data_IF_875043120179
#
_entry.id   IF_875043120179
#
_cell.length_a   1.000
_cell.length_b   1.000
_cell.length_c   1.000
_cell.angle_alpha   90.00
_cell.angle_beta   90.00
_cell.angle_gamma   90.00
#
_symmetry.space_group_name_H-M   'P 1'
#
loop_
_entity.id
_entity.type
_entity.pdbx_description
1 polymer ?
#
# COMPACT_ATOMS: atom_id res chain seq x y z
N UNK A 1 13.01 28.03 43.36
CA UNK A 1 12.77 26.77 43.18
C UNK A 1 13.00 25.80 44.65
N UNK A 2 14.02 26.04 45.09
CA UNK A 2 14.10 25.77 46.85
C UNK A 2 13.24 25.85 47.89
N UNK A 3 12.63 27.09 47.51
CA UNK A 3 11.22 27.74 48.34
C UNK A 3 10.18 26.79 48.05
N UNK A 4 9.80 26.90 47.14
CA UNK A 4 8.61 25.62 46.61
C UNK A 4 8.57 24.44 46.75
N UNK A 5 9.96 23.70 46.79
CA UNK A 5 10.21 21.82 47.42
C UNK A 5 9.68 22.10 48.62
N UNK A 6 10.30 22.76 49.60
CA UNK A 6 9.95 22.51 51.14
C UNK A 6 8.14 23.22 51.15
N UNK A 7 7.73 24.06 50.67
CA UNK A 7 6.62 24.05 50.91
C UNK A 7 5.56 23.04 50.24
N UNK A 8 5.73 22.06 49.37
CA UNK A 8 5.16 20.86 48.90
C UNK A 8 5.44 19.66 49.56
N UNK A 9 6.48 19.47 50.46
CA UNK A 9 7.05 18.83 51.34
C UNK A 9 6.40 18.67 52.24
N UNK A 10 5.97 20.02 52.87
CA UNK A 10 5.19 20.25 54.42
C UNK A 10 3.53 20.05 53.92
N UNK A 11 3.48 19.93 53.01
CA UNK A 11 1.84 19.37 52.57
C UNK A 11 1.81 18.02 52.34
N UNK A 12 2.69 17.39 51.88
CA UNK A 12 2.68 16.05 51.41
C UNK A 12 2.58 15.28 52.64
N UNK A 13 3.32 15.99 53.58
CA UNK A 13 3.73 15.23 55.26
C UNK A 13 2.24 15.44 56.36
N UNK A 14 1.33 16.29 55.76
CA UNK A 14 -0.03 16.71 56.50
C UNK A 14 -1.03 15.75 56.40
N UNK A 15 -0.72 15.04 54.70
CA UNK A 15 -2.06 13.84 54.59
C UNK A 15 -1.04 12.25 54.46
N UNK A 16 -0.37 12.37 54.74
CA UNK A 16 -0.07 10.80 55.64
C UNK A 16 0.30 10.00 54.56
N UNK A 17 0.19 10.17 52.92
CA UNK A 17 0.55 9.70 51.53
C UNK A 17 1.45 9.33 50.83
N UNK A 18 2.14 8.10 51.04
CA UNK A 18 3.67 8.08 50.61
C UNK A 18 3.36 8.02 48.73
N UNK A 19 2.44 7.83 48.34
CA UNK A 19 2.30 7.76 47.08
C UNK A 19 2.45 9.18 46.09
N UNK A 20 1.83 10.51 46.91
CA UNK A 20 2.10 11.65 46.21
C UNK A 20 3.75 11.94 45.49
N UNK A 21 4.83 11.70 46.96
CA UNK A 21 6.21 12.30 46.62
C UNK A 21 6.87 10.96 45.72
N UNK A 22 6.82 10.42 45.17
CA UNK A 22 7.13 9.40 44.01
C UNK A 22 7.28 10.21 42.51
N UNK A 23 5.10 10.73 42.40
CA UNK A 23 5.40 11.16 41.36
C UNK A 23 5.41 12.29 40.94
N UNK A 24 5.84 13.67 41.84
CA UNK A 24 6.75 14.49 41.98
C UNK A 24 7.96 14.67 41.47
N UNK A 25 8.97 13.63 42.25
CA UNK A 25 10.46 13.46 41.44
C UNK A 25 10.34 13.34 39.73
N UNK A 26 9.15 12.42 39.70
CA UNK A 26 8.95 11.98 38.52
C UNK A 26 8.57 13.23 37.01
N UNK A 27 7.97 14.03 37.85
CA UNK A 27 7.49 15.47 37.52
C UNK A 27 8.98 16.26 36.89
N UNK A 28 9.82 16.28 38.04
CA UNK A 28 10.90 17.19 37.84
C UNK A 28 11.72 16.71 37.06
N UNK A 29 12.26 15.35 37.18
CA UNK A 29 13.14 14.72 36.05
C UNK A 29 12.39 14.89 34.83
N UNK A 30 11.61 15.04 34.48
CA UNK A 30 10.95 14.70 32.89
C UNK A 30 10.78 16.33 32.55
N UNK A 31 10.83 17.10 33.37
CA UNK A 31 10.61 18.71 33.33
C UNK A 31 12.34 19.16 32.76
N UNK A 32 13.36 18.49 33.75
CA UNK A 32 14.42 19.02 33.73
C UNK A 32 15.23 18.75 32.34
N UNK A 33 14.78 17.29 31.79
CA UNK A 33 15.21 16.44 30.72
C UNK A 33 14.07 17.93 29.01
N UNK A 34 13.92 18.62 29.90
CA UNK A 34 12.97 19.51 28.24
C UNK A 34 13.74 20.95 28.31
N UNK A 35 14.31 21.55 29.28
CA UNK A 35 14.62 23.16 29.04
C UNK A 35 16.01 23.22 28.01
N UNK A 36 15.94 22.77 26.63
CA UNK A 36 16.55 23.73 25.59
C UNK A 36 15.18 24.41 24.93
N UNK A 37 14.79 25.86 24.92
CA UNK A 37 14.75 26.87 24.30
C UNK A 37 12.75 26.47 23.36
N UNK A 38 12.04 26.78 24.15
CA UNK A 38 11.08 27.56 23.75
C UNK A 38 10.00 28.37 25.14
N UNK A 39 9.75 29.68 25.04
CA UNK A 39 8.77 30.38 25.55
C UNK A 39 7.24 29.83 25.37
N UNK A 40 7.09 28.76 24.79
CA UNK A 40 5.70 28.23 24.72
C UNK A 40 5.21 27.51 25.74
N UNK A 41 6.64 26.45 26.20
CA UNK A 41 5.97 25.36 27.50
C UNK A 41 6.33 26.28 28.76
N UNK A 42 6.74 27.52 28.75
CA UNK A 42 6.84 28.31 30.24
C UNK A 42 5.34 28.32 30.18
N UNK A 43 4.30 29.12 29.00
CA UNK A 43 2.86 29.86 28.95
C UNK A 43 2.22 28.35 29.45
N UNK A 44 2.28 27.32 28.59
CA UNK A 44 1.69 26.32 28.64
C UNK A 44 1.84 24.92 30.15
N UNK A 45 2.70 26.16 30.65
CA UNK A 45 2.77 24.91 32.30
C UNK A 45 2.15 25.65 33.08
N UNK A 46 1.67 27.22 32.50
CA UNK A 46 1.21 28.06 33.87
C UNK A 46 -0.28 27.68 33.68
N UNK A 47 -0.60 27.43 32.14
CA UNK A 47 -2.27 26.98 31.76
C UNK A 47 -2.61 26.11 32.41
N UNK A 48 -1.77 24.77 32.95
CA UNK A 48 -1.94 23.71 33.69
C UNK A 48 -1.64 23.62 34.73
N UNK A 49 -1.41 24.72 35.30
CA UNK A 49 -1.03 25.18 36.94
C UNK A 49 -2.30 25.82 37.13
N UNK A 50 -2.69 26.38 36.52
CA UNK A 50 -4.15 27.17 36.84
C UNK A 50 -5.54 26.16 36.60
N UNK A 51 -5.06 25.58 35.91
CA UNK A 51 -5.93 24.50 35.74
C UNK A 51 -6.19 23.24 36.38
N UNK A 52 -5.12 23.29 37.68
CA UNK A 52 -5.20 22.01 38.90
C UNK A 52 -5.38 22.63 40.05
N UNK A 53 -5.22 23.95 40.31
CA UNK A 53 -5.31 24.83 41.39
C UNK A 53 -6.89 25.05 41.72
N UNK A 54 -7.70 25.04 40.86
CA UNK A 54 -9.43 25.24 40.92
C UNK A 54 -10.45 23.96 41.31
N UNK A 55 -9.88 22.75 42.23
CA UNK A 55 -11.14 22.26 43.19
C UNK A 55 -12.03 23.43 44.04
N UNK A 56 -11.80 24.08 43.96
CA UNK A 56 -12.39 24.74 45.24
C UNK A 56 -12.87 26.44 45.24
N UNK A 57 -14.44 26.40 44.04
CA UNK A 57 -15.03 27.43 44.67
C UNK A 57 -16.18 26.98 43.19
N UNK A 58 -17.92 27.45 43.95
CA UNK A 58 -18.70 26.91 43.14
C UNK A 58 -19.02 28.44 41.81
N UNK A 59 -19.98 28.02 40.90
CA UNK A 59 -20.34 28.02 40.01
C UNK A 59 -20.50 29.59 39.68
N UNK A 60 -19.86 31.00 38.89
CA UNK A 60 -20.11 32.29 38.41
C UNK A 60 -20.90 32.02 37.27
N UNK A 61 -22.11 32.24 37.16
CA UNK A 61 -22.90 32.36 35.66
C UNK A 61 -22.33 33.58 34.85
N UNK A 62 -22.28 32.95 33.55
CA UNK A 62 -22.25 33.51 32.30
C UNK A 62 -21.59 32.92 31.12
N UNK A 63 -22.05 32.03 30.43
CA UNK A 63 -21.97 31.53 28.95
C UNK A 63 -22.89 31.10 28.01
N UNK A 64 -22.99 30.86 26.88
CA UNK A 64 -24.34 31.06 26.44
C UNK A 64 -24.07 29.75 25.70
N UNK A 65 -25.18 28.87 25.62
CA UNK A 65 -25.80 27.68 25.54
C UNK A 65 -26.13 27.16 23.83
N UNK A 66 -25.01 27.07 23.83
CA UNK A 66 -24.77 25.88 22.31
C UNK A 66 -23.44 25.21 22.09
N UNK A 67 -22.49 24.75 22.83
CA UNK A 67 -21.06 24.23 22.69
C UNK A 67 -21.22 22.83 23.78
N UNK A 68 -22.34 22.81 24.86
CA UNK A 68 -22.06 21.79 25.79
C UNK A 68 -22.56 20.70 25.25
N UNK A 69 -24.12 20.45 24.13
CA UNK A 69 -25.00 19.75 24.03
C UNK A 69 -24.64 17.99 23.26
N UNK A 70 -23.27 18.17 22.63
CA UNK A 70 -22.65 17.48 21.37
C UNK A 70 -21.48 16.35 22.33
N UNK A 71 -21.89 16.81 23.85
CA UNK A 71 -20.42 16.23 24.04
C UNK A 71 -21.33 14.80 25.04
N UNK A 72 -22.80 14.91 25.62
CA UNK A 72 -22.98 13.68 26.70
C UNK A 72 -23.71 12.67 25.93
N UNK A 73 -23.39 12.65 24.58
CA UNK A 73 -24.03 11.48 23.82
C UNK A 73 -22.87 10.33 23.55
N UNK A 74 -21.47 10.67 23.55
CA UNK A 74 -20.73 9.90 23.10
C UNK A 74 -20.11 9.28 24.32
N UNK A 75 -20.44 9.30 25.66
CA UNK A 75 -20.43 8.28 26.83
C UNK A 75 -20.82 6.99 27.10
N UNK A 76 -22.25 7.24 26.59
CA UNK A 76 -23.34 5.66 26.94
C UNK A 76 -23.62 5.17 26.17
N UNK A 77 -23.00 3.91 25.15
CA UNK A 77 -23.85 3.00 24.62
C UNK A 77 -24.04 1.94 25.61
N UNK A 78 -26.07 2.40 26.11
CA UNK A 78 -26.82 1.31 26.50
C UNK A 78 -26.51 -0.52 25.93
N UNK A 79 -26.75 -1.45 26.48
CA UNK A 79 -26.47 -2.70 25.63
C UNK A 79 -27.68 -3.25 25.69
N UNK A 80 -28.24 -4.29 24.33
CA UNK A 80 -29.69 -4.19 24.65
C UNK A 80 -29.95 -5.51 25.29
N UNK A 81 -31.36 -5.31 25.88
CA UNK A 81 -31.69 -7.23 26.79
C UNK A 81 -32.91 -6.92 25.54
N UNK A 82 -33.12 -8.45 25.79
CA UNK A 82 -34.09 -9.23 24.77
C UNK A 82 -35.33 -9.01 25.14
N UNK A 83 -36.53 -8.79 24.01
CA UNK A 83 -37.62 -9.08 24.19
C UNK A 83 -38.50 -9.95 24.03
N UNK A 84 -39.10 -10.77 23.89
CA UNK A 84 -39.82 -12.01 24.01
C UNK A 84 -41.13 -11.64 24.46
N UNK A 85 -42.67 -11.50 23.33
CA UNK A 85 -43.51 -12.15 23.46
C UNK A 85 -44.19 -12.04 22.39
N UNK A 86 -44.88 -12.78 22.24
CA UNK A 86 -46.60 -13.03 21.29
C UNK A 86 -47.34 -11.91 20.97
N UNK A 87 -48.05 -11.48 19.64
CA UNK A 87 -47.69 -12.38 18.60
C UNK A 87 -49.03 -11.96 18.24
N UNK A 88 -49.53 -12.18 16.27
CA UNK A 88 -50.92 -11.86 16.07
C UNK A 88 -50.02 -12.71 13.87
N UNK A 89 -51.04 -13.49 14.30
CA UNK A 89 -50.71 -14.41 12.72
C UNK A 89 -51.37 -13.65 11.83
N UNK A 90 -50.86 -13.90 10.30
CA UNK A 90 -51.28 -13.75 8.97
C UNK A 90 -50.63 -14.66 8.31
N UNK A 91 -51.23 -15.52 7.61
CA UNK A 91 -51.08 -17.01 7.10
C UNK A 91 -50.55 -16.69 5.24
N UNK A 92 -49.43 -17.58 5.14
CA UNK A 92 -49.23 -18.13 3.88
C UNK A 92 -48.71 -16.88 2.60
N UNK A 93 -47.70 -17.26 1.60
CA UNK A 93 -47.53 -18.23 0.97
C UNK A 93 -45.91 -18.31 0.40
N UNK A 94 -45.34 -19.49 0.74
CA UNK A 94 -43.82 -19.68 -0.21
C UNK A 94 -44.16 -20.41 -1.39
N UNK A 95 -43.71 -19.63 -2.67
CA UNK A 95 -43.06 -20.58 -3.88
C UNK A 95 -41.50 -20.43 -4.05
N UNK A 96 -40.84 -21.77 -3.72
CA UNK A 96 -39.37 -22.24 -3.76
C UNK A 96 -38.61 -21.93 -5.47
N UNK A 97 -37.64 -21.58 -5.30
CA UNK A 97 -36.76 -22.27 -6.59
C UNK A 97 -35.81 -22.92 -6.01
N UNK A 98 -35.53 -24.58 -6.20
CA UNK A 98 -34.15 -25.05 -5.79
C UNK A 98 -33.29 -25.38 -6.78
N UNK A 99 -32.12 -25.31 -6.10
CA UNK A 99 -30.82 -25.60 -7.00
C UNK A 99 -30.79 -26.94 -7.30
N UNK A 100 -30.70 -27.01 -9.07
CA UNK A 100 -30.25 -28.12 -9.01
C UNK A 100 -28.95 -28.56 -9.38
N UNK A 101 -28.35 -30.05 -8.81
CA UNK A 101 -27.25 -30.59 -9.35
C UNK A 101 -27.64 -31.82 -9.78
N UNK A 102 -27.02 -32.14 -10.67
CA UNK A 102 -26.85 -33.31 -11.74
C UNK A 102 -26.02 -34.71 -11.15
N UNK A 103 -26.05 -35.60 -10.44
CA UNK A 103 -25.37 -36.46 -9.95
C UNK A 103 -25.64 -37.54 -11.15
N UNK A 104 -24.62 -38.16 -11.16
CA UNK A 104 -24.04 -39.50 -12.43
C UNK A 104 -25.10 -40.70 -12.21
N UNK A 105 -25.42 -41.33 -13.52
CA UNK A 105 -25.46 -43.04 -13.89
C UNK A 105 -24.29 -43.64 -14.68
N UNK A 106 -24.08 -44.57 -14.33
CA UNK A 106 -23.19 -45.55 -14.77
C UNK A 106 -23.92 -46.67 -15.64
N UNK A 107 -22.74 -46.88 -16.99
CA UNK A 107 -22.31 -48.01 -17.08
C UNK A 107 -23.36 -48.64 -18.57
N UNK A 108 -22.25 -49.02 -19.25
CA UNK A 108 -22.42 -50.23 -20.00
C UNK A 108 -20.63 -50.15 -21.00
N UNK A 109 -20.36 -51.57 -20.54
CA UNK A 109 -18.86 -51.86 -21.06
C UNK A 109 -19.60 -52.99 -22.59
N UNK A 110 -18.72 -52.72 -23.23
CA UNK A 110 -18.42 -53.82 -24.28
C UNK A 110 -16.78 -53.98 -24.88
N UNK A 111 -16.26 -55.49 -24.76
CA UNK A 111 -15.00 -56.23 -25.33
C UNK A 111 -14.33 -55.91 -26.21
N UNK A 112 -13.35 -55.57 -26.71
CA UNK A 112 -12.14 -56.88 -27.29
C UNK A 112 -11.12 -56.02 -27.62
N UNK A 113 -9.95 -56.51 -26.94
CA UNK A 113 -8.81 -57.62 -27.48
C UNK A 113 -8.17 -56.97 -28.90
N UNK A 114 -6.77 -57.24 -29.54
CA UNK A 114 -5.81 -57.22 -28.49
C UNK A 114 -4.58 -57.28 -29.49
N UNK A 115 -2.82 -57.17 -28.53
CA UNK A 115 -2.36 -57.51 -29.61
C UNK A 115 -1.11 -56.21 -30.04
N UNK A 116 0.08 -56.50 -29.82
CA UNK A 116 1.60 -56.71 -29.26
C UNK A 116 2.96 -56.50 -29.59
N UNK A 117 3.86 -55.41 -28.49
CA UNK A 117 4.81 -56.21 -28.80
C UNK A 117 5.64 -55.09 -28.57
N UNK A 118 6.43 -54.58 -27.54
CA UNK A 118 7.74 -54.78 -26.91
C UNK A 118 8.76 -54.50 -27.28
N UNK A 119 9.73 -53.55 -27.16
CA UNK A 119 11.14 -54.25 -26.64
C UNK A 119 11.53 -53.43 -25.23
N UNK A 120 11.92 -54.03 -24.22
CA UNK A 120 12.88 -53.45 -23.24
C UNK A 120 14.50 -53.54 -23.74
N UNK A 121 15.18 -52.50 -22.83
CA UNK A 121 16.56 -52.98 -21.29
C UNK A 121 16.71 -51.69 -21.02
N UNK A 122 16.99 -51.12 -19.78
CA UNK A 122 18.57 -51.32 -18.77
C UNK A 122 18.00 -51.05 -17.64
N UNK A 123 18.52 -51.79 -16.81
CA UNK A 123 18.85 -52.25 -15.26
C UNK A 123 18.98 -50.94 -14.48
N UNK A 124 18.54 -50.65 -13.17
CA UNK A 124 18.41 -51.31 -11.39
C UNK A 124 19.30 -50.70 -10.74
N UNK A 125 18.73 -49.94 -9.76
CA UNK A 125 19.44 -50.21 -8.79
C UNK A 125 18.49 -49.49 -7.75
N UNK A 126 18.36 -50.42 -6.55
CA UNK A 126 17.74 -49.74 -5.55
C UNK A 126 17.88 -49.00 -4.27
N UNK A 127 17.43 -48.47 -3.63
CA UNK A 127 17.87 -48.08 -1.82
C UNK A 127 15.73 -47.67 -1.59
N UNK A 128 15.64 -48.13 -0.10
CA UNK A 128 14.63 -49.29 0.53
C UNK A 128 14.14 -47.36 0.75
N UNK A 129 12.53 -47.09 1.17
CA UNK A 129 11.85 -47.00 2.46
C UNK A 129 10.52 -47.05 2.27
N UNK A 130 9.86 -47.94 2.93
CA UNK A 130 8.23 -48.44 3.09
C UNK A 130 7.59 -47.90 4.10
N UNK A 131 6.47 -46.77 4.12
CA UNK A 131 5.60 -46.48 4.78
C UNK A 131 4.25 -47.75 4.77
N UNK A 132 4.14 -47.43 6.21
CA UNK A 132 3.30 -48.63 6.68
C UNK A 132 2.13 -47.65 7.34
N UNK A 133 0.57 -47.67 7.18
CA UNK A 133 -0.51 -47.45 7.55
C UNK A 133 -0.77 -47.96 9.16
N UNK A 134 -1.64 -47.45 9.89
CA UNK A 134 -2.41 -47.90 10.85
C UNK A 134 -3.45 -46.85 11.30
N UNK A 135 -4.73 -47.02 11.49
CA UNK A 135 -6.11 -47.05 12.21
C UNK A 135 -6.08 -47.88 13.43
N UNK A 136 -6.95 -47.60 14.68
CA UNK A 136 -7.10 -47.05 15.60
C UNK A 136 -7.55 -47.96 16.58
N UNK A 137 -7.20 -47.51 17.73
CA UNK A 137 -7.88 -48.63 19.14
C UNK A 137 -8.58 -47.58 20.20
N UNK A 138 -9.74 -47.76 20.87
CA UNK A 138 -10.24 -47.24 21.82
C UNK A 138 -10.06 -47.67 23.62
N UNK A 139 -10.09 -47.05 24.56
CA UNK A 139 -10.58 -47.58 25.62
C UNK A 139 -10.04 -48.73 26.26
N UNK A 140 -10.09 -48.33 27.69
CA UNK A 140 -10.06 -48.91 29.22
C UNK A 140 -9.38 -49.58 29.92
N UNK A 141 -8.43 -48.98 31.14
CA UNK A 141 -9.08 -49.60 32.50
C UNK A 141 -8.35 -49.19 33.73
N UNK A 142 -8.93 -48.79 34.51
CA UNK A 142 -8.65 -48.34 36.01
C UNK A 142 -7.54 -49.46 37.00
N UNK A 143 -7.19 -49.26 38.41
CA UNK A 143 -7.37 -48.67 39.18
C UNK A 143 -6.09 -47.68 40.34
N UNK A 144 -6.54 -46.64 40.88
CA UNK A 144 -5.95 -46.70 42.46
C UNK A 144 -4.97 -45.24 42.56
N UNK A 145 -5.21 -44.11 43.55
CA UNK A 145 -5.82 -44.25 44.58
C UNK A 145 -6.80 -43.18 44.84
N UNK A 146 -7.57 -43.34 46.05
CA UNK A 146 -8.98 -42.55 46.60
C UNK A 146 -8.11 -41.35 47.50
N UNK A 147 -9.14 -40.25 47.51
CA UNK A 147 -9.58 -39.15 48.71
C UNK A 147 -9.15 -38.50 47.88
N UNK A 148 -11.00 -37.28 47.76
CA UNK A 148 -12.06 -37.49 48.94
C UNK A 148 -12.48 -36.11 49.46
N UNK A 149 -12.90 -35.17 49.06
CA UNK A 149 -13.67 -34.57 49.44
C UNK A 149 -14.17 -33.19 48.83
N UNK A 150 -15.49 -32.85 48.71
CA UNK A 150 -16.52 -31.86 49.31
C UNK A 150 -16.34 -30.50 48.52
N UNK A 151 -17.52 -30.35 47.65
CA UNK A 151 -18.02 -28.79 47.43
C UNK A 151 -18.34 -28.33 48.74
N UNK A 152 -17.96 -27.12 49.02
CA UNK A 152 -18.26 -26.12 49.76
C UNK A 152 -19.11 -25.25 49.29
N UNK A 153 -20.05 -24.15 49.36
CA UNK A 153 -20.31 -23.38 49.08
C UNK A 153 -19.94 -22.15 50.06
N UNK A 154 -19.25 -21.26 49.42
CA UNK A 154 -18.25 -19.59 49.68
C UNK A 154 -19.17 -18.61 49.20
N UNK A 155 -20.06 -17.65 49.73
CA UNK A 155 -20.40 -15.99 48.95
C UNK A 155 -19.37 -15.63 49.50
N UNK A 156 -18.36 -14.71 48.89
CA UNK A 156 -17.75 -13.68 48.99
C UNK A 156 -16.89 -13.10 48.16
N UNK A 157 -17.78 -12.06 47.69
CA UNK A 157 -17.28 -10.69 47.88
C UNK A 157 -16.82 -10.24 46.88
N UNK A 158 -17.64 -9.26 45.55
CA UNK A 158 -17.08 -8.75 44.62
C UNK A 158 -15.95 -7.64 44.36
N UNK A 159 -14.79 -8.07 43.75
CA UNK A 159 -14.39 -6.78 43.35
C UNK A 159 -14.50 -5.68 42.46
N UNK A 160 -14.97 -4.52 43.00
CA UNK A 160 -14.98 -3.49 42.36
C UNK A 160 -13.51 -3.34 41.29
N UNK A 161 -13.87 -3.45 40.16
CA UNK A 161 -12.38 -2.82 39.59
C UNK A 161 -12.14 -1.46 39.49
N UNK A 162 -11.67 -0.89 40.43
CA UNK A 162 -11.18 0.81 40.47
C UNK A 162 -10.95 1.39 38.98
N UNK A 163 -12.11 2.13 39.21
CA UNK A 163 -11.81 3.06 38.29
C UNK A 163 -10.93 4.10 38.12
N UNK A 164 -10.31 3.87 37.08
CA UNK A 164 -8.94 4.79 36.85
C UNK A 164 -9.42 6.54 37.01
N UNK A 165 -8.75 7.19 37.72
CA UNK A 165 -8.64 8.66 37.58
C UNK A 165 -9.21 9.56 36.62
N UNK A 166 -10.10 10.16 36.49
CA UNK A 166 -10.56 11.06 35.10
C UNK A 166 -9.10 11.67 34.44
N UNK A 167 -8.60 12.01 35.82
CA UNK A 167 -6.93 13.08 35.28
C UNK A 167 -5.99 11.71 34.63
N UNK A 168 -5.87 10.53 34.71
CA UNK A 168 -5.61 9.96 33.95
C UNK A 168 -5.41 9.64 32.52
N UNK A 169 -7.11 10.06 32.30
CA UNK A 169 -7.37 10.31 31.11
C UNK A 169 -7.08 11.37 30.27
N UNK A 170 -6.88 12.68 30.97
CA UNK A 170 -6.82 13.60 30.77
C UNK A 170 -4.90 13.64 30.36
N UNK A 171 -3.88 13.53 31.11
CA UNK A 171 -2.80 13.14 31.31
C UNK A 171 -2.39 11.90 29.21
N UNK A 172 -3.15 11.12 29.32
CA UNK A 172 -2.77 10.39 28.13
C UNK A 172 -3.35 10.95 26.97
N UNK A 173 -4.75 11.60 26.79
CA UNK A 173 -5.08 12.47 26.12
C UNK A 173 -4.29 14.23 25.34
N UNK A 174 -3.56 14.09 26.63
CA UNK A 174 -2.49 15.86 26.55
C UNK A 174 -1.06 14.75 25.81
N UNK A 175 -0.59 13.74 25.95
CA UNK A 175 0.42 13.17 25.37
C UNK A 175 -0.12 12.86 24.16
N UNK A 176 -1.27 12.28 24.06
CA UNK A 176 -1.52 11.93 22.50
C UNK A 176 -1.76 12.99 21.41
N UNK A 177 -2.31 14.21 21.95
CA UNK A 177 -2.47 15.58 21.18
C UNK A 177 -1.49 16.46 21.21
N UNK A 178 -0.15 16.25 22.36
CA UNK A 178 1.33 16.82 21.23
C UNK A 178 2.24 15.89 20.93
N UNK A 179 1.72 14.70 20.92
CA UNK A 179 2.27 13.44 19.77
C UNK A 179 1.45 13.98 18.01
N UNK A 180 0.31 14.46 18.49
CA UNK A 180 -0.36 14.85 17.28
C UNK A 180 0.48 16.13 16.30
N UNK A 181 0.94 16.77 16.83
CA UNK A 181 1.17 18.26 16.60
C UNK A 181 3.15 18.46 16.68
N UNK A 182 3.66 18.37 15.80
CA UNK A 182 4.75 18.91 15.12
C UNK A 182 5.39 18.04 14.19
N UNK A 183 4.73 17.50 13.30
CA UNK A 183 5.34 17.12 11.62
C UNK A 183 5.42 18.04 11.22
N UNK A 184 6.89 18.61 11.14
CA UNK A 184 7.37 19.47 9.71
C UNK A 184 7.12 18.80 8.51
N UNK A 185 6.44 19.37 7.76
CA UNK A 185 6.18 19.62 6.37
C UNK A 185 7.40 18.93 5.88
N UNK A 186 6.76 17.84 5.10
CA UNK A 186 8.01 17.09 4.31
C UNK A 186 8.05 17.15 2.40
N UNK A 187 7.05 18.10 2.07
CA UNK A 187 6.87 18.96 1.28
C UNK A 187 6.64 20.21 1.28
N UNK A 188 7.14 21.21 0.49
CA UNK A 188 6.05 22.58 0.39
C UNK A 188 4.68 22.43 -0.12
N UNK A 189 3.48 23.19 0.09
CA UNK A 189 2.10 23.15 -0.17
C UNK A 189 2.48 23.47 -1.68
N UNK A 190 2.10 22.46 -2.39
CA UNK A 190 1.97 22.88 -3.63
C UNK A 190 0.37 22.31 -4.54
N UNK A 191 0.09 22.69 -5.49
CA UNK A 191 -1.01 22.13 -6.24
C UNK A 191 -0.64 22.28 -8.20
N UNK A 192 -1.12 21.68 -9.11
CA UNK A 192 -1.34 21.74 -10.15
C UNK A 192 -2.51 21.47 -11.19
N UNK A 193 -3.34 22.60 -11.56
CA UNK A 193 -4.46 22.94 -12.22
C UNK A 193 -4.72 21.58 -13.00
N UNK A 194 -4.16 20.98 -13.76
CA UNK A 194 -4.37 20.04 -15.03
C UNK A 194 -3.04 18.55 -14.75
N UNK A 195 -4.12 17.79 -15.35
CA UNK A 195 -3.35 16.32 -15.55
C UNK A 195 -3.26 16.11 -17.10
N UNK A 196 -2.18 16.04 -17.49
CA UNK A 196 -0.59 15.25 -17.01
C UNK A 196 -0.57 16.12 -16.17
N UNK A 197 0.28 15.92 -15.20
CA UNK A 197 1.15 17.06 -13.76
C UNK A 197 2.70 17.20 -14.41
N UNK A 198 3.64 18.73 -14.47
CA UNK A 198 4.48 18.83 -14.90
C UNK A 198 5.68 18.50 -14.07
N UNK A 199 6.80 17.75 -14.22
CA UNK A 199 7.63 18.02 -12.85
C UNK A 199 8.67 19.03 -12.98
N UNK A 200 9.31 19.71 -13.92
CA UNK A 200 9.84 20.65 -14.27
C UNK A 200 9.43 22.14 -13.22
N UNK A 201 8.16 22.34 -12.82
CA UNK A 201 7.47 22.97 -11.81
C UNK A 201 7.83 22.90 -10.23
N UNK A 202 7.57 21.44 -10.14
CA UNK A 202 7.77 21.00 -8.28
C UNK A 202 8.76 21.52 -8.10
N UNK A 203 8.49 21.12 -6.29
CA UNK A 203 9.21 21.73 -5.40
C UNK A 203 9.19 21.15 -4.44
N UNK A 204 10.17 19.98 -3.62
CA UNK A 204 11.68 20.07 -4.52
C UNK A 204 11.94 19.17 -5.73
N UNK A 205 12.34 19.30 -6.77
CA UNK A 205 12.39 18.32 -8.08
C UNK A 205 12.78 17.06 -7.45
N UNK A 206 11.65 16.44 -8.25
CA UNK A 206 11.96 14.86 -7.76
C UNK A 206 13.26 14.23 -8.20
N UNK A 207 13.75 13.31 -6.93
CA UNK A 207 15.08 12.73 -7.69
C UNK A 207 14.81 11.61 -8.62
N UNK A 208 15.35 11.78 -9.75
CA UNK A 208 15.38 10.60 -10.79
C UNK A 208 16.08 9.82 -10.65
N UNK A 209 17.16 9.81 -10.24
CA UNK A 209 18.40 9.08 -10.31
C UNK A 209 19.35 9.19 -8.57
N UNK A 210 19.37 7.93 -8.39
CA UNK A 210 20.60 7.88 -7.07
C UNK A 210 22.02 8.53 -7.40
N UNK A 211 22.67 9.28 -6.50
CA UNK A 211 23.96 9.98 -7.09
C UNK A 211 25.23 8.25 -7.00
N UNK A 212 24.34 7.66 -5.67
CA UNK A 212 25.24 5.85 -5.72
C UNK A 212 24.66 5.05 -6.22
N UNK A 213 23.71 5.11 -7.77
CA UNK A 213 24.00 4.30 -8.71
C UNK A 213 25.16 3.76 -9.40
N UNK A 214 24.99 2.60 -9.20
CA UNK A 214 26.28 2.34 -10.32
C UNK A 214 25.86 1.25 -11.58
N UNK A 215 25.98 1.77 -12.40
CA UNK A 215 25.44 0.41 -13.11
C UNK A 215 26.05 -0.66 -13.56
N UNK A 216 25.67 -1.86 -13.84
CA UNK A 216 26.33 -2.84 -14.21
C UNK A 216 26.35 -3.68 -15.67
N UNK A 217 25.83 -2.70 -16.54
CA UNK A 217 25.33 -2.94 -17.74
C UNK A 217 24.52 -3.93 -17.66
N UNK A 218 23.75 -4.25 -17.10
CA UNK A 218 22.43 -5.16 -17.01
C UNK A 218 21.56 -4.87 -17.56
N UNK A 219 21.56 -4.27 -18.84
CA UNK A 219 20.59 -4.04 -20.01
C UNK A 219 20.72 -3.93 -21.29
N UNK A 220 22.55 -4.46 -21.19
CA UNK A 220 23.78 -4.12 -22.36
C UNK A 220 22.71 -4.63 -23.75
N UNK A 221 22.70 -3.41 -24.36
CA UNK A 221 21.95 -4.09 -26.34
C UNK A 221 20.66 -3.97 -26.34
N UNK A 222 19.65 -3.89 -24.92
CA UNK A 222 18.10 -3.75 -24.87
C UNK A 222 17.75 -2.67 -25.76
N UNK A 223 16.50 -2.84 -26.00
CA UNK A 223 15.36 -1.89 -26.42
C UNK A 223 14.57 -2.21 -25.78
N UNK A 224 14.17 -0.34 -24.84
CA UNK A 224 12.91 -0.63 -24.02
C UNK A 224 11.95 0.72 -24.13
N UNK A 225 10.77 -0.17 -24.38
CA UNK A 225 9.55 1.28 -24.42
C UNK A 225 9.32 1.10 -23.16
N UNK A 226 9.13 2.62 -22.92
CA UNK A 226 8.13 2.84 -20.98
C UNK A 226 7.45 3.82 -21.51
N UNK A 227 6.26 3.88 -21.15
CA UNK A 227 5.16 4.65 -21.32
C UNK A 227 5.09 5.60 -20.40
N UNK A 228 4.93 6.91 -20.15
CA UNK A 228 5.12 7.62 -19.62
C UNK A 228 6.28 7.98 -18.69
N UNK A 229 7.15 7.90 -19.62
CA UNK A 229 8.75 8.05 -19.68
C UNK A 229 9.37 9.61 -19.16
N UNK A 230 8.72 10.50 -19.58
CA UNK A 230 8.59 11.56 -19.83
C UNK A 230 9.24 12.21 -18.22
N UNK A 231 8.58 11.40 -17.14
CA UNK A 231 8.42 12.25 -15.85
C UNK A 231 8.14 11.33 -14.79
N UNK A 232 8.75 11.63 -13.36
CA UNK A 232 7.99 10.64 -11.95
C UNK A 232 9.06 9.25 -12.22
N UNK A 233 8.53 8.51 -12.24
CA UNK A 233 8.92 6.66 -11.78
C UNK A 233 9.01 6.62 -13.89
N UNK A 234 8.33 6.75 -14.63
CA UNK A 234 8.99 6.75 -15.64
C UNK A 234 10.66 6.54 -16.15
N UNK A 235 10.56 8.08 -15.94
CA UNK A 235 11.37 9.10 -16.42
C UNK A 235 13.11 8.11 -15.11
N UNK A 236 12.94 8.14 -14.08
CA UNK A 236 14.07 7.10 -13.58
C UNK A 236 14.24 5.47 -13.75
N UNK A 237 12.97 5.30 -14.49
CA UNK A 237 12.94 3.84 -15.09
C UNK A 237 13.72 4.08 -16.48
N UNK A 238 13.68 4.96 -17.47
CA UNK A 238 13.99 5.25 -18.54
C UNK A 238 15.79 5.69 -18.35
N UNK A 239 16.07 6.81 -17.13
CA UNK A 239 17.48 7.18 -16.82
C UNK A 239 17.97 5.54 -16.57
N UNK A 240 17.40 4.58 -15.55
CA UNK A 240 18.31 4.04 -15.38
C UNK A 240 18.69 2.89 -16.50
N UNK A 241 17.48 2.71 -17.05
CA UNK A 241 17.75 1.45 -18.18
C UNK A 241 18.91 1.94 -19.10
N UNK A 242 19.02 3.62 -19.54
CA UNK A 242 20.08 4.28 -20.65
C UNK A 242 21.52 3.65 -19.58
N UNK A 243 21.88 4.14 -18.26
CA UNK A 243 22.89 3.69 -17.80
C UNK A 243 23.50 2.30 -17.71
N UNK A 244 22.08 1.37 -17.70
CA UNK A 244 22.34 0.02 -17.51
C UNK A 244 22.65 -0.28 -19.47
N UNK A 245 22.67 0.11 -19.72
CA UNK A 245 23.44 -0.01 -21.30
C UNK A 245 21.88 -0.27 -22.68
N UNK A 246 20.86 -0.13 -22.25
CA UNK A 246 19.27 0.23 -23.11
C UNK A 246 19.28 1.09 -23.66
N UNK A 247 18.96 0.56 -25.12
CA UNK A 247 17.95 2.00 -26.23
C UNK A 247 16.65 1.85 -26.17
N UNK A 248 16.73 3.26 -25.37
CA UNK A 248 15.22 3.72 -24.41
C UNK A 248 14.10 4.45 -25.68
N UNK A 249 12.95 4.17 -25.94
CA UNK A 249 12.03 5.00 -26.21
C UNK A 249 11.15 5.23 -24.95
N UNK A 250 10.16 6.39 -25.30
CA UNK A 250 9.24 6.58 -24.26
C UNK A 250 8.27 7.42 -24.56
N UNK A 251 6.85 7.46 -24.20
CA UNK A 251 5.57 8.09 -24.49
C UNK A 251 5.53 9.27 -23.57
N UNK A 252 5.03 10.28 -24.15
CA UNK A 252 4.17 11.65 -23.37
C UNK A 252 3.54 12.14 -24.13
N UNK A 253 2.32 12.96 -23.81
CA UNK A 253 1.49 13.61 -24.25
C UNK A 253 1.87 15.37 -24.68
N UNK A 254 1.97 15.36 -25.66
CA UNK A 254 2.39 16.79 -26.31
C UNK A 254 0.92 17.68 -26.01
N UNK A 255 1.67 19.04 -25.46
CA UNK A 255 1.01 20.10 -25.21
C UNK A 255 0.88 20.23 -23.67
N UNK A 256 1.39 18.58 -22.82
CA UNK A 256 1.12 19.71 -21.71
C UNK A 256 2.61 18.78 -21.15
N UNK A 257 3.35 17.88 -21.35
CA UNK A 257 4.35 17.23 -20.44
C UNK A 257 5.70 17.72 -21.56
N UNK A 258 5.58 18.47 -22.73
CA UNK A 258 6.66 18.63 -23.58
C UNK A 258 7.79 19.47 -23.08
N UNK A 259 8.12 19.99 -22.18
CA UNK A 259 9.65 20.06 -21.35
C UNK A 259 9.85 19.22 -20.26
N UNK A 260 8.81 18.79 -19.70
CA UNK A 260 9.51 17.62 -19.69
C UNK A 260 10.09 16.32 -20.01
N UNK A 261 9.65 16.10 -21.34
CA UNK A 261 10.11 15.14 -22.18
C UNK A 261 11.57 15.85 -23.12
N UNK A 262 11.41 16.80 -22.84
CA UNK A 262 12.96 17.74 -23.26
C UNK A 262 13.78 17.64 -22.41
N UNK A 263 13.56 17.56 -21.05
CA UNK A 263 14.70 17.47 -20.25
C UNK A 263 15.28 16.04 -19.99
N UNK A 264 14.25 15.02 -20.06
CA UNK A 264 13.94 13.39 -19.78
C UNK A 264 14.93 13.12 -21.42
N UNK A 265 15.13 13.72 -23.02
CA UNK A 265 15.64 13.47 -23.84
C UNK A 265 17.17 13.96 -23.43
N UNK A 266 17.27 15.39 -23.00
CA UNK A 266 18.33 15.57 -22.95
C UNK A 266 19.24 14.57 -21.27
N UNK A 267 18.91 14.22 -20.57
CA UNK A 267 19.35 13.46 -19.44
C UNK A 267 19.48 12.03 -20.36
N UNK A 268 18.78 11.56 -21.13
CA UNK A 268 18.99 9.66 -21.68
C UNK A 268 20.48 10.25 -22.68
N UNK A 269 20.53 11.29 -23.54
CA UNK A 269 21.75 11.43 -24.57
C UNK A 269 22.82 11.18 -23.59
N UNK A 270 23.11 12.61 -22.30
CA UNK A 270 24.27 12.10 -21.41
C UNK A 270 24.43 10.92 -20.90
N UNK A 271 23.36 10.39 -20.33
CA UNK A 271 23.62 9.16 -19.52
C UNK A 271 23.80 8.17 -20.29
N UNK A 272 23.57 7.76 -21.45
CA UNK A 272 22.93 6.39 -22.41
C UNK A 272 24.60 5.99 -22.77
N UNK A 273 24.47 4.58 -22.34
CA UNK A 273 26.12 3.71 -22.24
C UNK A 273 26.10 2.50 -23.34
N UNK A 274 26.74 1.86 -23.18
CA UNK A 274 27.63 0.73 -23.76
C UNK A 274 27.01 0.61 -25.63
N UNK A 275 27.11 1.70 -26.13
CA UNK A 275 26.37 2.01 -27.40
C UNK A 275 24.94 1.54 -27.51
N UNK A 276 23.88 2.23 -26.77
CA UNK A 276 22.64 2.26 -26.90
C UNK A 276 22.48 3.60 -27.90
N UNK A 277 21.54 3.40 -28.66
CA UNK A 277 21.31 4.11 -29.85
C UNK A 277 19.94 5.15 -29.11
N UNK A 278 20.33 6.66 -30.19
CA UNK A 278 20.16 7.75 -29.24
C UNK A 278 18.38 7.30 -29.44
N UNK A 279 17.80 7.90 -28.07
CA UNK A 279 16.65 7.85 -27.17
C UNK A 279 15.41 8.45 -28.07
N UNK A 280 14.01 7.66 -27.92
CA UNK A 280 13.20 8.04 -28.89
C UNK A 280 11.64 9.03 -27.87
N UNK A 281 11.35 9.86 -28.13
CA UNK A 281 10.40 10.50 -27.52
C UNK A 281 9.27 10.22 -28.55
N UNK A 282 7.74 9.97 -28.00
CA UNK A 282 6.47 9.50 -28.60
C UNK A 282 5.67 10.58 -28.23
N UNK A 283 4.98 11.24 -28.83
CA UNK A 283 4.11 12.23 -28.04
C UNK A 283 2.84 11.19 -29.21
N UNK A 284 2.02 10.45 -27.61
CA UNK A 284 0.90 9.16 -27.98
C UNK A 284 0.04 9.79 -26.63
N UNK A 285 -1.57 10.15 -27.01
CA UNK A 285 -2.73 9.79 -25.84
C UNK A 285 -2.61 7.89 -26.39
N UNK A 286 -1.94 7.69 -25.07
CA UNK A 286 -2.03 5.83 -25.04
C UNK A 286 -3.99 5.37 -24.31
N UNK A 287 -4.24 5.76 -24.23
CA UNK A 287 -5.84 5.64 -24.12
C UNK A 287 -6.44 5.16 -25.23
N UNK A 288 -6.12 5.08 -26.74
CA UNK A 288 -6.63 4.83 -27.74
C UNK A 288 -5.48 3.80 -28.42
N UNK A 289 -6.40 2.60 -29.15
CA UNK A 289 -5.69 1.39 -29.45
C UNK A 289 -4.67 2.11 -30.65
N UNK A 290 -5.23 2.86 -31.55
CA UNK A 290 -4.60 3.33 -33.00
C UNK A 290 -3.31 4.05 -33.02
N UNK A 291 -3.11 4.70 -31.44
CA UNK A 291 -1.99 5.51 -31.07
C UNK A 291 -0.74 4.26 -30.61
N UNK A 292 -1.68 3.39 -29.51
CA UNK A 292 -0.66 2.17 -29.14
C UNK A 292 0.06 1.75 -30.11
N UNK A 293 -0.65 1.13 -31.43
CA UNK A 293 -0.43 0.81 -32.73
C UNK A 293 1.18 1.74 -33.01
N UNK A 294 0.55 2.72 -33.45
CA UNK A 294 1.96 3.55 -34.02
C UNK A 294 2.81 3.68 -32.92
N UNK A 295 2.98 3.65 -31.81
CA UNK A 295 4.35 4.47 -31.03
C UNK A 295 5.07 2.47 -30.80
N UNK A 296 4.43 1.09 -31.15
CA UNK A 296 4.96 0.33 -31.36
C UNK A 296 5.78 0.82 -32.25
N UNK A 297 4.85 0.84 -33.75
CA UNK A 297 4.87 0.56 -35.35
C UNK A 297 7.19 1.44 -34.70
N UNK A 298 6.56 2.86 -34.54
CA UNK A 298 7.53 3.50 -34.52
C UNK A 298 8.85 3.12 -33.78
N UNK A 299 8.98 2.58 -32.31
CA UNK A 299 9.87 1.99 -32.07
C UNK A 299 10.43 0.70 -32.99
N UNK A 300 9.72 -0.09 -33.17
CA UNK A 300 10.16 -1.29 -34.30
C UNK A 300 10.56 -0.50 -35.65
N UNK A 301 10.08 0.71 -36.03
CA UNK A 301 10.86 1.38 -37.39
C UNK A 301 12.27 1.61 -37.17
N UNK A 302 12.22 2.31 -35.57
CA UNK A 302 13.54 2.92 -35.65
C UNK A 302 14.57 1.55 -35.52
N UNK A 303 14.32 1.27 -33.90
CA UNK A 303 14.99 -0.36 -33.18
C UNK A 303 14.94 -1.45 -34.06
N UNK A 304 14.01 -1.73 -34.79
CA UNK A 304 14.12 -2.99 -35.57
C UNK A 304 13.14 -3.99 -34.02
N UNK A 305 12.96 -3.81 -33.10
CA UNK A 305 12.33 -5.16 -31.97
C UNK A 305 12.26 -4.21 -30.77
N UNK A 306 11.52 -4.73 -29.58
CA UNK A 306 11.00 -4.67 -28.48
C UNK A 306 11.77 -5.68 -27.46
N UNK A 307 12.73 -5.35 -26.49
CA UNK A 307 13.48 -6.50 -25.69
C UNK A 307 11.91 -6.65 -24.36
N UNK A 308 12.07 -4.99 -24.10
CA UNK A 308 11.52 -4.25 -22.48
C UNK A 308 10.18 -3.67 -23.07
N UNK A 309 8.67 -4.16 -22.58
CA UNK A 309 7.76 -3.34 -22.29
C UNK A 309 7.90 -2.99 -20.91
N UNK A 310 7.50 -1.62 -21.01
CA UNK A 310 7.08 -0.75 -19.51
C UNK A 310 5.76 -0.07 -19.89
N UNK A 311 4.76 -0.83 -19.02
CA UNK A 311 3.15 0.40 -19.28
C UNK A 311 3.13 0.33 -17.98
N UNK A 312 3.52 1.92 -17.37
CA UNK A 312 3.21 2.86 -16.62
C UNK A 312 2.94 3.86 -16.41
N UNK A 313 2.89 4.22 -17.48
CA UNK A 313 1.68 5.66 -17.56
C UNK A 313 0.02 5.30 -17.35
N UNK A 314 -0.22 6.31 -16.34
CA UNK A 314 -1.52 6.22 -15.82
C UNK A 314 -2.27 8.07 -15.63
N UNK A 315 -3.35 7.93 -15.19
CA UNK A 315 -4.15 8.77 -14.85
C UNK A 315 -5.02 8.69 -13.57
N UNK A 316 -5.12 9.57 -12.48
CA UNK A 316 -5.69 9.41 -11.30
C UNK A 316 -6.14 10.99 -10.92
N UNK A 317 -7.56 10.44 -10.38
CA UNK A 317 -8.75 11.28 -9.58
C UNK A 317 -8.67 11.16 -8.31
N UNK A 318 -8.99 12.72 -7.53
CA UNK A 318 -9.27 12.49 -6.38
C UNK A 318 -10.99 12.27 -6.58
N UNK A 319 -11.67 11.45 -5.96
CA UNK A 319 -13.21 11.28 -5.86
C UNK A 319 -13.58 10.87 -4.17
N UNK A 320 -14.44 11.75 -3.77
CA UNK A 320 -14.93 11.44 -2.15
C UNK A 320 -15.62 10.25 -2.33
N UNK A 321 -16.67 10.33 -3.46
CA UNK A 321 -18.07 9.51 -3.32
C UNK A 321 -18.16 8.83 -4.85
N UNK A 322 -18.48 7.43 -4.50
CA UNK A 322 -19.03 6.33 -5.96
C UNK A 322 -19.71 7.60 -6.75
N UNK A 323 -20.74 8.36 -5.85
CA UNK A 323 -21.74 9.17 -7.44
C UNK A 323 -20.82 10.54 -7.71
N UNK A 324 -19.50 11.07 -7.70
CA UNK A 324 -18.99 11.71 -8.20
C UNK A 324 -18.30 11.52 -9.32
N UNK A 325 -18.27 10.11 -9.40
CA UNK A 325 -17.64 9.12 -10.71
C UNK A 325 -18.26 9.39 -11.87
N UNK A 326 -17.82 9.92 -12.51
CA UNK A 326 -18.84 10.08 -13.95
C UNK A 326 -18.48 9.40 -14.71
N UNK A 327 -19.33 8.76 -15.83
CA UNK A 327 -19.44 7.84 -17.29
C UNK A 327 -17.57 7.71 -17.61
N UNK A 328 -17.49 9.55 -17.99
CA UNK A 328 -16.45 9.85 -18.75
C UNK A 328 -15.40 10.02 -17.77
N UNK A 329 -15.33 9.78 -17.02
CA UNK A 329 -14.01 10.11 -16.18
C UNK A 329 -13.75 8.51 -15.75
N UNK A 330 -14.23 7.72 -15.61
CA UNK A 330 -14.33 6.09 -15.31
C UNK A 330 -14.18 5.51 -16.68
N UNK A 331 -14.52 5.78 -17.51
CA UNK A 331 -14.04 5.04 -19.23
C UNK A 331 -12.76 6.05 -19.05
N UNK A 332 -12.34 7.25 -18.88
CA UNK A 332 -10.81 7.34 -19.32
C UNK A 332 -9.67 7.42 -18.96
N UNK A 333 -10.11 6.79 -17.01
CA UNK A 333 -9.14 6.40 -16.37
C UNK A 333 -8.65 4.82 -16.53
N UNK A 334 -9.77 4.11 -17.03
CA UNK A 334 -9.80 2.68 -17.80
C UNK A 334 -9.02 2.33 -18.91
N UNK A 335 -9.61 3.71 -19.70
CA UNK A 335 -8.61 3.48 -21.09
C UNK A 335 -7.04 3.48 -21.13
N UNK A 336 -6.68 5.06 -20.20
CA UNK A 336 -5.45 5.46 -19.96
C UNK A 336 -5.10 3.87 -19.20
N UNK A 337 -5.38 3.47 -17.70
CA UNK A 337 -4.71 2.39 -16.98
C UNK A 337 -4.37 0.84 -17.33
N UNK A 338 -5.56 0.80 -17.64
CA UNK A 338 -5.53 -0.55 -18.19
C UNK A 338 -5.93 -1.02 -20.03
N UNK A 339 -6.72 -0.42 -20.13
CA UNK A 339 -6.97 -0.96 -21.93
C UNK A 339 -5.74 -0.43 -22.97
N UNK A 340 -4.89 0.82 -22.61
CA UNK A 340 -3.59 1.04 -23.05
C UNK A 340 -2.70 -0.52 -23.05
N UNK A 341 -2.61 -1.04 -21.86
CA UNK A 341 -1.79 -1.82 -21.39
C UNK A 341 -2.13 -3.30 -22.63
N UNK A 342 -3.54 -3.69 -22.65
CA UNK A 342 -3.70 -4.79 -23.81
C UNK A 342 -3.69 -4.18 -24.75
N UNK A 343 -3.87 -2.59 -25.48
CA UNK A 343 -3.50 -2.57 -26.67
C UNK A 343 -1.97 -2.41 -27.05
N UNK A 344 -0.83 -1.96 -25.99
CA UNK A 344 0.14 -1.91 -26.18
C UNK A 344 1.18 -3.26 -26.41
N UNK A 345 0.24 -4.28 -25.19
CA UNK A 345 1.04 -5.82 -25.50
C UNK A 345 0.30 -6.45 -26.58
N UNK A 346 -0.88 -6.66 -27.11
CA UNK A 346 -1.26 -6.88 -28.54
C UNK A 346 -0.36 -6.80 -29.59
N UNK A 347 0.10 -5.42 -29.92
CA UNK A 347 0.92 -4.80 -31.12
C UNK A 347 2.75 -5.31 -30.74
N UNK A 348 2.63 -5.35 -29.41
CA UNK A 348 4.43 -5.54 -29.12
C UNK A 348 4.52 -6.90 -29.62
N UNK A 349 3.61 -8.04 -28.41
CA UNK A 349 3.86 -9.02 -28.79
C UNK A 349 4.53 -9.72 -30.09
N UNK A 350 4.37 -9.34 -31.29
CA UNK A 350 4.65 -9.60 -32.82
C UNK A 350 6.13 -8.94 -33.05
N UNK A 351 6.85 -8.20 -31.92
CA UNK A 351 8.68 -7.78 -31.75
C UNK A 351 9.21 -8.44 -30.80
N UNK A 352 8.46 -9.07 -29.83
CA UNK A 352 9.25 -9.35 -28.33
C UNK A 352 9.40 -11.23 -28.87
N UNK A 353 10.71 -11.41 -28.26
CA UNK A 353 11.21 -12.70 -28.40
C UNK A 353 11.69 -13.66 -26.93
N UNK A 354 11.37 -14.54 -26.84
CA UNK A 354 12.34 -14.78 -25.88
C UNK A 354 13.72 -14.55 -24.82
N UNK A 355 13.51 -14.10 -23.66
CA UNK A 355 14.31 -13.38 -23.07
C UNK A 355 13.87 -12.38 -23.08
N UNK A 356 12.72 -11.67 -23.68
CA UNK A 356 11.90 -10.48 -23.42
C UNK A 356 11.13 -10.19 -22.01
N UNK A 357 10.58 -9.10 -21.53
CA UNK A 357 10.24 -8.69 -20.54
C UNK A 357 8.81 -7.59 -20.55
N UNK A 358 8.14 -8.23 -19.75
CA UNK A 358 6.75 -6.90 -19.58
C UNK A 358 7.20 -6.26 -18.34
N UNK A 359 6.69 -5.50 -17.97
CA UNK A 359 6.27 -4.66 -16.56
C UNK A 359 5.77 -3.78 -16.44
N UNK A 360 4.26 -4.20 -15.47
CA UNK A 360 3.26 -2.92 -15.29
C UNK A 360 3.72 -2.32 -14.03
N UNK A 361 2.98 -1.10 -14.55
CA UNK A 361 3.01 -0.60 -12.72
C UNK A 361 1.79 -0.11 -12.26
N UNK A 362 1.86 -0.91 -11.13
CA UNK A 362 0.03 -1.32 -10.47
C UNK A 362 0.18 -0.07 -9.26
N UNK A 363 0.07 -0.24 -8.11
CA UNK A 363 -0.11 0.15 -7.01
C UNK A 363 0.18 -0.28 -5.49
N UNK A 364 -0.11 0.13 -4.72
CA UNK A 364 -0.57 -0.09 -3.49
C UNK A 364 -1.79 -0.20 -2.97
N UNK A 365 -2.42 0.74 -3.53
CA UNK A 365 -3.85 0.77 -3.49
C UNK A 365 -4.90 -0.68 -3.61
N UNK A 366 -4.70 -1.72 -5.27
CA UNK A 366 -5.83 -2.61 -4.89
C UNK A 366 -4.99 -3.72 -3.81
N UNK A 367 -4.24 -3.62 -3.20
CA UNK A 367 -4.06 -4.23 -2.15
C UNK A 367 -4.16 -3.85 -0.73
N UNK A 368 -4.39 -2.44 -0.58
CA UNK A 368 -4.75 -1.58 1.00
C UNK A 368 -6.18 -1.31 0.80
N UNK A 369 -6.68 -1.09 -0.78
CA UNK A 369 -7.76 -0.16 -0.76
C UNK A 369 -6.96 1.87 -0.90
N UNK A 370 -8.23 2.48 -1.08
CA UNK A 370 -7.84 3.64 -1.17
C UNK A 370 -9.51 4.28 -1.16
N UNK A 371 -9.86 5.06 -0.38
CA UNK A 371 -11.37 5.23 -0.63
C UNK A 371 -11.45 6.36 -1.46
N UNK A 372 -10.25 7.54 -1.77
CA UNK A 372 -10.65 9.17 -2.21
C UNK A 372 -9.96 8.33 -3.92
N UNK A 373 -9.82 7.46 -4.66
CA UNK A 373 -9.94 7.01 -5.28
C UNK A 373 -10.18 5.62 -6.27
N UNK A 374 -11.60 5.65 -6.31
CA UNK A 374 -11.43 4.15 -6.38
C UNK A 374 -11.91 3.91 -7.62
N UNK A 375 -12.10 4.34 -9.11
CA UNK A 375 -11.98 3.93 -9.79
C UNK A 375 -10.28 3.90 -10.37
N UNK A 376 -9.60 4.51 -10.17
CA UNK A 376 -7.66 4.65 -10.16
C UNK A 376 -7.44 2.96 -9.33
N UNK A 377 -7.85 2.82 -8.23
CA UNK A 377 -7.81 1.62 -7.18
C UNK A 377 -8.29 -0.06 -7.83
N UNK A 378 -9.47 0.39 -8.60
CA UNK A 378 -10.06 -0.74 -9.42
C UNK A 378 -9.32 -0.85 -10.64
N UNK A 379 -8.99 0.21 -11.35
CA UNK A 379 -7.69 -0.15 -12.93
C UNK A 379 -6.64 -0.81 -12.05
N UNK A 380 -5.51 -0.66 -10.94
CA UNK A 380 -4.91 -1.14 -10.59
C UNK A 380 -4.77 -2.35 -10.07
N UNK A 381 -5.97 -2.66 -9.77
CA UNK A 381 -6.28 -4.34 -9.59
C UNK A 381 -6.43 -4.92 -10.48
N UNK A 382 -7.10 -4.66 -11.63
CA UNK A 382 -7.13 -5.19 -13.19
C UNK A 382 -5.56 -5.05 -13.80
N UNK A 383 -4.67 -4.23 -13.17
CA UNK A 383 -3.64 -4.78 -13.66
C UNK A 383 -2.71 -5.32 -12.99
N UNK A 384 -3.15 -5.99 -11.51
CA UNK A 384 -2.57 -6.91 -11.37
C UNK A 384 -3.20 -8.54 -11.60
N UNK A 385 -4.10 -8.59 -11.72
CA UNK A 385 -4.71 -9.60 -12.54
C UNK A 385 -4.42 -10.10 -14.22
N UNK A 386 -4.53 -9.04 -14.71
CA UNK A 386 -3.63 -8.75 -15.85
C UNK A 386 -2.35 -9.69 -16.33
N UNK A 387 -1.42 -8.42 -15.02
CA UNK A 387 -0.22 -9.41 -15.20
C UNK A 387 0.27 -10.91 -14.59
N UNK A 388 -1.20 -11.56 -13.76
CA UNK A 388 -0.82 -12.77 -13.69
C UNK A 388 -1.16 -13.41 -14.83
N UNK A 389 -2.49 -13.34 -15.14
CA UNK A 389 -3.49 -13.65 -16.37
C UNK A 389 -2.01 -14.16 -17.57
N UNK A 390 -1.51 -12.71 -17.22
CA UNK A 390 -0.76 -12.29 -19.46
C UNK A 390 0.55 -12.99 -18.92
N UNK A 391 0.95 -13.39 -17.70
CA UNK A 391 2.41 -14.43 -17.37
C UNK A 391 2.18 -15.66 -17.88
N UNK A 392 1.45 -16.31 -17.32
CA UNK A 392 1.10 -17.69 -17.75
C UNK A 392 0.55 -17.57 -18.84
N UNK A 393 0.09 -17.04 -19.91
CA UNK A 393 0.17 -17.18 -21.42
C UNK A 393 1.11 -17.14 -22.20
N UNK A 394 2.26 -15.89 -21.24
CA UNK A 394 3.36 -15.77 -22.18
C UNK A 394 4.49 -16.50 -22.05
N UNK A 395 4.62 -17.68 -20.44
CA UNK A 395 5.59 -18.60 -20.17
C UNK A 395 6.45 -19.82 -21.35
N UNK A 396 5.21 -19.76 -22.12
CA UNK A 396 5.54 -21.00 -23.04
C UNK A 396 6.75 -20.42 -24.02
N UNK A 397 6.30 -19.10 -24.13
CA UNK A 397 7.38 -18.18 -25.50
C UNK A 397 8.06 -17.50 -24.82
N UNK A 398 8.95 -17.95 -23.81
CA UNK A 398 9.71 -17.41 -23.26
C UNK A 398 10.23 -15.70 -22.43
N UNK A 399 8.72 -15.26 -22.26
CA UNK A 399 8.74 -13.64 -22.26
C UNK A 399 8.07 -13.79 -20.47
N UNK A 400 8.80 -13.01 -19.79
CA UNK A 400 8.21 -12.85 -18.65
C UNK A 400 7.48 -11.22 -18.44
N UNK A 401 6.27 -11.52 -17.48
CA UNK A 401 5.07 -10.44 -17.23
C UNK A 401 5.60 -10.32 -15.70
N UNK A 402 5.82 -9.31 -15.20
CA UNK A 402 5.70 -9.08 -13.71
C UNK A 402 5.18 -7.16 -13.22
N UNK A 403 4.54 -7.12 -12.12
CA UNK A 403 4.22 -5.51 -11.80
C UNK A 403 5.86 -4.95 -10.84
N UNK A 404 5.32 -3.95 -10.95
CA UNK A 404 5.88 -2.79 -9.65
C UNK A 404 4.92 -2.26 -9.01
N UNK A 405 4.69 -2.04 -7.78
CA UNK A 405 3.38 -1.64 -6.41
C UNK A 405 4.49 -0.56 -5.71
N UNK A 406 4.46 -0.03 -6.19
CA UNK A 406 4.92 1.76 -5.32
C UNK A 406 3.46 1.93 -4.48
N UNK A 407 4.33 2.57 -3.13
CA UNK A 407 3.31 2.99 -2.13
C UNK A 407 3.88 4.70 -2.58
N UNK A 408 3.37 5.75 -1.71
CA UNK A 408 3.44 7.30 -1.97
C UNK A 408 4.45 7.23 -2.26
N UNK A 409 4.83 8.08 -3.51
CA UNK A 409 6.34 8.24 -4.52
C UNK A 409 5.97 9.65 -4.79
N UNK A 410 7.01 11.03 -4.37
CA UNK A 410 7.03 12.48 -4.78
C UNK A 410 7.03 12.47 -6.14
N UNK A 411 6.09 12.78 -6.99
CA UNK A 411 5.93 12.52 -8.56
C UNK A 411 4.94 13.66 -9.04
N UNK A 412 4.64 13.83 -10.63
CA UNK A 412 3.83 15.25 -11.05
C UNK A 412 2.43 14.86 -10.38
N UNK A 413 2.09 13.36 -10.69
CA UNK A 413 1.09 13.00 -10.62
C UNK A 413 0.30 13.06 -9.16
N UNK A 414 1.12 13.68 -8.22
CA UNK A 414 0.57 13.98 -6.58
C UNK A 414 0.01 15.00 -6.74
N UNK A 415 0.93 16.29 -7.27
CA UNK A 415 0.13 17.56 -6.86
C UNK A 415 -1.13 18.31 -8.01
N UNK A 416 -0.86 17.31 -8.95
CA UNK A 416 -1.54 17.31 -9.99
C UNK A 416 -3.29 16.48 -9.80
N UNK A 417 -3.40 15.35 -8.63
CA UNK A 417 -4.29 15.17 -8.11
C UNK A 417 -4.86 15.34 -6.72
N UNK A 418 -3.74 15.86 -5.88
CA UNK A 418 -4.06 16.01 -4.70
C UNK A 418 -3.74 18.06 -4.21
N UNK A 419 -4.82 18.01 -3.75
CA UNK A 419 -4.54 19.57 -3.06
C UNK A 419 -3.66 20.29 -1.93
N UNK A 420 -3.25 21.17 -1.81
CA UNK A 420 -2.00 21.25 -1.09
C UNK A 420 -1.43 21.08 0.20
N UNK A 421 -2.63 20.67 0.78
CA UNK A 421 -2.49 20.66 2.57
C UNK A 421 -2.61 18.94 2.37
N UNK A 422 -2.42 18.00 1.51
CA UNK A 422 -2.33 16.74 1.68
C UNK A 422 -0.74 16.40 0.74
N UNK A 423 -0.61 17.21 -0.41
CA UNK A 423 0.93 17.66 -0.38
C UNK A 423 2.08 17.52 0.44
N UNK A 424 1.71 18.20 1.47
CA UNK A 424 2.88 18.47 2.85
C UNK A 424 3.05 17.30 3.58
N UNK A 425 2.03 16.05 3.51
CA UNK A 425 1.92 15.29 4.62
C UNK A 425 2.30 14.14 3.38
N UNK A 426 2.93 14.21 2.31
CA UNK A 426 2.88 13.10 1.74
C UNK A 426 4.03 11.70 1.68
N UNK A 427 3.08 10.74 2.33
CA UNK A 427 3.54 9.65 3.19
C UNK A 427 4.27 9.25 3.90
N UNK A 428 3.56 10.65 4.94
CA UNK A 428 3.48 10.57 6.07
C UNK A 428 3.02 9.23 6.81
N UNK A 429 2.14 8.91 6.90
CA UNK A 429 1.57 7.66 6.70
C UNK A 429 2.32 6.37 6.71
N UNK A 430 3.21 5.88 5.61
CA UNK A 430 3.84 4.38 5.81
C UNK A 430 4.88 4.76 6.84
N UNK A 431 5.17 3.53 6.99
CA UNK A 431 5.85 3.47 8.58
C UNK A 431 7.57 3.58 8.02
N UNK A 432 8.10 4.25 6.76
CA UNK A 432 9.30 5.03 6.49
C UNK A 432 9.19 6.49 6.62
N UNK A 433 7.92 6.85 7.38
CA UNK A 433 7.45 8.47 7.32
C UNK A 433 8.01 9.51 6.53
N UNK A 434 8.24 8.96 5.36
CA UNK A 434 8.07 9.38 3.93
C UNK A 434 7.82 9.23 2.84
N UNK A 435 6.97 10.01 1.86
CA UNK A 435 7.19 9.79 0.19
C UNK A 435 8.39 8.83 -0.30
N UNK A 436 8.55 8.09 -0.61
CA UNK A 436 9.92 7.64 -1.47
C UNK A 436 10.13 8.13 -2.91
N UNK A 437 11.42 8.32 -3.48
CA UNK A 437 11.96 8.85 -4.65
C UNK A 437 11.92 8.16 -5.62
N UNK A 438 11.08 8.77 -6.81
CA UNK A 438 11.41 7.72 -8.12
C UNK A 438 12.63 6.90 -8.18
N UNK A 439 14.16 7.40 -8.11
CA UNK A 439 15.02 6.93 -7.87
C UNK A 439 15.01 5.23 -7.20
N UNK A 440 14.06 5.62 -5.82
CA UNK A 440 14.16 4.15 -4.88
C UNK A 440 13.10 3.09 -5.73
N UNK A 441 12.33 3.64 -6.93
CA UNK A 441 11.73 2.49 -7.14
C UNK A 441 12.53 2.19 -8.86
N UNK A 442 12.95 2.91 -9.91
CA UNK A 442 13.50 2.01 -11.18
C UNK A 442 14.56 1.28 -10.65
N UNK A 443 15.31 0.95 -9.25
CA UNK A 443 16.26 -0.88 -9.47
C UNK A 443 15.27 -1.75 -9.49
N UNK A 444 13.46 -1.91 -9.15
CA UNK A 444 13.13 -2.72 -9.54
C UNK A 444 12.77 -3.23 -10.81
N UNK A 445 12.58 -2.17 -11.93
CA UNK A 445 12.01 -2.17 -12.97
C UNK A 445 13.59 -3.09 -13.88
N UNK A 446 14.86 -2.23 -13.57
CA UNK A 446 16.40 -2.84 -13.42
C UNK A 446 16.41 -4.39 -13.40
N UNK A 447 16.09 -4.59 -12.25
CA UNK A 447 15.93 -5.91 -11.10
C UNK A 447 14.85 -7.10 -12.72
N UNK A 448 13.46 -6.80 -12.86
CA UNK A 448 12.91 -7.54 -13.82
C UNK A 448 12.75 -7.29 -15.31
N UNK A 449 13.39 -6.39 -16.10
CA UNK A 449 13.63 -6.32 -17.19
C UNK A 449 15.07 -6.85 -17.19
N UNK A 450 16.29 -7.21 -16.67
CA UNK A 450 16.83 -7.96 -16.81
C UNK A 450 17.20 -9.47 -16.68
N UNK A 451 17.36 -10.50 -17.41
CA UNK A 451 17.20 -11.79 -17.65
C UNK A 451 17.92 -12.36 -16.49
N UNK A 452 19.23 -12.03 -16.44
CA UNK A 452 19.86 -13.14 -15.68
C UNK A 452 19.50 -12.68 -13.89
N UNK A 453 18.88 -11.27 -13.72
CA UNK A 453 18.57 -11.49 -12.22
C UNK A 453 17.05 -12.03 -11.97
N UNK A 454 16.29 -11.78 -12.96
CA UNK A 454 14.81 -12.35 -12.78
C UNK A 454 14.67 -13.45 -13.69
N UNK A 455 15.27 -14.09 -13.88
CA UNK A 455 14.83 -15.47 -15.11
C UNK A 455 14.34 -16.06 -14.27
N UNK A 456 13.98 -16.17 -13.08
CA UNK A 456 13.11 -17.04 -12.55
C UNK A 456 11.53 -16.14 -11.62
N UNK A 457 11.62 -15.16 -12.29
CA UNK A 457 10.41 -14.32 -11.68
C UNK A 457 9.17 -14.35 -13.05
N UNK A 458 8.28 -14.39 -13.33
CA UNK A 458 7.24 -14.21 -13.73
C UNK A 458 5.69 -14.31 -13.34
N UNK A 459 4.62 -13.85 -13.26
CA UNK A 459 3.51 -13.31 -12.50
C UNK A 459 3.72 -12.55 -10.95
N UNK A 460 4.60 -11.89 -10.48
CA UNK A 460 5.28 -11.34 -9.33
C UNK A 460 4.87 -10.11 -9.22
N UNK A 461 4.83 -9.26 -8.06
CA UNK A 461 4.67 -8.01 -7.86
C UNK A 461 5.93 -7.83 -6.75
N UNK A 462 6.70 -6.68 -7.14
CA UNK A 462 7.84 -5.90 -6.47
C UNK A 462 6.81 -4.90 -5.81
N UNK A 463 7.07 -4.98 -4.39
CA UNK A 463 6.67 -3.68 -3.60
C UNK A 463 7.39 -2.47 -2.80
N UNK A 464 7.54 -1.94 -3.69
CA UNK A 464 8.61 -0.48 -2.86
C UNK A 464 7.77 0.46 -2.55
N UNK A 465 7.51 0.33 -1.12
CA UNK A 465 6.54 1.14 -0.52
C UNK A 465 6.58 1.77 0.33
N UNK A 466 7.82 1.35 1.27
CA UNK A 466 7.95 2.34 2.44
C UNK A 466 7.13 1.45 3.81
N UNK A 467 7.42 0.07 3.47
CA UNK A 467 7.06 -0.99 4.76
C UNK A 467 5.97 -1.34 4.65
N UNK A 468 5.20 -0.88 4.40
CA UNK A 468 3.01 -1.46 4.21
C UNK A 468 3.21 -2.65 4.08
N UNK A 469 3.02 -3.73 5.35
CA UNK A 469 2.48 -4.83 4.61
C UNK A 469 1.45 -5.28 4.38
N UNK A 470 1.22 -6.01 3.41
CA UNK A 470 -0.13 -5.66 2.14
C UNK A 470 -0.60 -7.25 1.82
N UNK A 471 0.30 -8.55 2.65
CA UNK A 471 -0.12 -9.77 2.13
C UNK A 471 -0.56 -10.29 1.02
N UNK A 472 0.36 -9.77 0.46
CA UNK A 472 0.12 -9.93 -1.45
C UNK A 472 0.12 -11.20 -2.20
#
# INVERSE_FOLDING_TARGET
MENLHESFKREAKLENSSFHLDYIDIYMEVAVELEEDDLFFADLSKQISLLIMDEDEEPLASCPPHSLQCFSRAIHPSPPQPAFFYGEALQVQSKGTGVFIPQSTQSRRKHRKGRSNSYAKHQQQSQDTRWVSQDPIKSSSNPGNVLGNNYGHHAGQGRTVAALPQSFFRYFFVIFCLKMESREPKFPPQSQETQPGKEHVMKPLPQTISPDYKPASKLQGKVALVTGGDSGIGRAVCLSFAKEGATVAFTYVKGHEDKDKDDTLKMLLEAKTGGAQDPLAIAADIGYEENCKQVIELVVKEYGRIDVLVNNAAEQHLTNSPEEITEHQLLRVFRTNIFSHFFLVRHALKHMKEGSSIINSTSVNPYSGNPESLDYTATKGAIVAFTRGLSQQLVSKGIRVNAVAPGPVWTPIQPATKPAEMIQNLGSEVPMKRAGQPSEIAPCYVFLASLPDSSYYTGQVLHPNGGMIINA
#
